data_IF_752475436650
#
_entry.id   IF_752475436650
#
_cell.length_a   1.000
_cell.length_b   1.000
_cell.length_c   1.000
_cell.angle_alpha   90.00
_cell.angle_beta   90.00
_cell.angle_gamma   90.00
#
_symmetry.space_group_name_H-M   'P 1'
#
loop_
_entity.id
_entity.type
_entity.pdbx_description
1 polymer ?
#
# COMPACT_ATOMS: atom_id res chain seq x y z
N UNK A 1 24.59 8.24 -26.50
CA UNK A 1 23.62 8.89 -26.89
C UNK A 1 23.32 8.98 -25.46
N UNK A 2 23.66 10.51 -24.99
CA UNK A 2 23.43 10.97 -23.32
C UNK A 2 21.91 11.39 -23.22
N UNK A 3 21.35 10.43 -22.27
CA UNK A 3 20.09 10.61 -22.20
C UNK A 3 19.69 12.29 -21.17
N UNK A 4 18.98 13.16 -21.47
CA UNK A 4 19.23 14.67 -21.03
C UNK A 4 19.04 14.92 -19.89
N UNK A 5 18.21 15.28 -19.14
CA UNK A 5 18.28 15.70 -17.86
C UNK A 5 16.59 15.70 -18.07
N UNK A 6 16.44 14.47 -16.67
CA UNK A 6 14.89 13.97 -16.98
C UNK A 6 14.09 15.61 -16.48
N UNK A 7 12.79 16.13 -16.90
CA UNK A 7 12.14 16.87 -16.74
C UNK A 7 11.95 17.59 -14.93
N UNK A 8 12.70 18.65 -15.14
CA UNK A 8 12.11 18.87 -13.49
C UNK A 8 10.28 18.88 -13.28
N UNK A 9 10.70 17.86 -12.16
CA UNK A 9 8.79 17.60 -11.59
C UNK A 9 8.08 19.06 -11.54
N UNK A 10 6.56 19.02 -12.48
CA UNK A 10 6.20 20.49 -12.13
C UNK A 10 5.89 20.89 -10.74
N UNK A 11 5.34 21.84 -10.34
CA UNK A 11 5.09 21.89 -8.82
C UNK A 11 4.05 21.27 -8.11
N UNK A 12 2.57 20.62 -8.64
CA UNK A 12 2.24 20.06 -7.83
C UNK A 12 2.55 18.30 -8.15
N UNK A 13 3.85 18.07 -8.36
CA UNK A 13 4.41 17.13 -8.28
C UNK A 13 5.68 16.84 -6.95
N UNK A 14 6.21 17.92 -6.97
CA UNK A 14 6.51 18.72 -5.86
C UNK A 14 6.10 18.53 -4.62
N UNK A 15 5.07 18.86 -4.70
CA UNK A 15 4.29 19.27 -3.50
C UNK A 15 3.12 17.73 -3.10
N UNK A 16 3.06 17.17 -4.29
CA UNK A 16 2.51 15.69 -4.30
C UNK A 16 4.13 14.87 -3.49
N UNK A 17 5.12 15.33 -3.69
CA UNK A 17 6.17 14.12 -3.22
C UNK A 17 6.15 15.24 -1.41
N UNK A 18 6.57 15.84 -1.39
CA UNK A 18 6.37 16.78 -0.34
C UNK A 18 5.89 16.25 1.29
N UNK A 19 4.19 16.37 0.58
CA UNK A 19 3.02 15.72 1.63
C UNK A 19 2.77 13.95 1.60
N UNK A 20 3.57 13.67 0.84
CA UNK A 20 3.65 11.93 1.08
C UNK A 20 4.67 11.79 1.93
N UNK A 21 5.96 12.54 2.03
CA UNK A 21 7.01 12.10 2.83
C UNK A 21 6.51 12.36 4.09
N UNK A 22 5.88 13.96 4.09
CA UNK A 22 5.47 14.11 5.90
C UNK A 22 4.90 12.98 6.37
N UNK A 23 3.55 12.43 5.93
CA UNK A 23 2.86 11.45 5.80
C UNK A 23 3.52 9.76 6.12
N UNK A 24 4.90 9.81 5.40
CA UNK A 24 5.46 9.08 5.89
C UNK A 24 6.55 9.06 6.90
N UNK A 25 6.76 10.26 7.39
CA UNK A 25 7.07 10.62 8.61
C UNK A 25 6.03 9.92 9.62
N UNK A 26 4.77 10.45 9.92
CA UNK A 26 4.17 10.47 10.54
C UNK A 26 3.83 8.59 10.90
N UNK A 27 3.94 7.70 9.59
CA UNK A 27 3.97 6.18 9.80
C UNK A 27 5.10 5.78 10.96
N UNK A 28 6.45 6.23 10.37
CA UNK A 28 7.17 6.14 11.56
C UNK A 28 7.36 6.74 13.01
N UNK A 29 6.61 7.49 13.29
CA UNK A 29 6.37 8.26 14.84
C UNK A 29 5.08 7.21 15.30
N UNK A 30 4.71 7.17 14.77
CA UNK A 30 3.02 6.23 14.70
C UNK A 30 3.19 4.87 15.16
N UNK A 31 4.57 4.51 14.49
CA UNK A 31 5.28 3.07 14.10
C UNK A 31 4.16 2.03 13.91
N UNK A 32 3.19 2.44 12.63
CA UNK A 32 2.39 2.11 12.44
C UNK A 32 2.11 2.27 10.49
N UNK A 33 1.77 0.95 9.79
CA UNK A 33 1.56 0.98 8.71
C UNK A 33 0.68 0.38 8.40
N UNK A 34 0.08 0.62 6.97
CA UNK A 34 -0.97 -0.52 6.44
C UNK A 34 -0.86 -1.19 4.78
N UNK A 35 -1.10 -2.26 4.74
CA UNK A 35 -1.14 -3.13 3.60
C UNK A 35 -2.35 -3.88 3.24
N UNK A 36 -2.31 -3.74 1.91
CA UNK A 36 -3.07 -4.69 0.88
C UNK A 36 -2.59 -5.33 0.36
N UNK A 37 -3.17 -6.61 0.24
CA UNK A 37 -2.69 -7.77 0.09
C UNK A 37 -3.88 -8.81 -0.88
N UNK A 38 -4.06 -9.49 -1.82
CA UNK A 38 -5.08 -10.65 -2.48
C UNK A 38 -5.24 -11.48 -1.45
N UNK A 39 -6.33 -12.00 -1.04
CA UNK A 39 -6.70 -13.00 -0.16
C UNK A 39 -6.08 -14.57 -0.60
N UNK A 40 -5.57 -14.36 -1.77
CA UNK A 40 -5.10 -15.82 -1.90
C UNK A 40 -3.73 -15.50 -2.22
N UNK A 41 -3.09 -14.94 -1.05
CA UNK A 41 -1.61 -14.65 -0.60
C UNK A 41 -1.61 -15.65 0.83
N UNK A 42 -2.57 -15.76 1.15
CA UNK A 42 -2.74 -16.15 2.10
C UNK A 42 -2.31 -17.68 2.87
N UNK A 43 -2.37 -18.42 1.10
CA UNK A 43 -1.75 -19.58 0.83
C UNK A 43 -0.31 -19.78 1.48
N UNK A 44 0.47 -18.61 1.35
CA UNK A 44 2.06 -18.05 1.97
C UNK A 44 2.09 -18.22 3.53
N UNK A 45 3.31 -18.56 3.85
CA UNK A 45 3.63 -18.11 5.31
C UNK A 45 3.83 -16.38 5.75
N UNK A 46 4.05 -15.69 4.70
CA UNK A 46 4.05 -13.89 4.47
C UNK A 46 4.36 -13.27 3.53
N UNK A 47 4.00 -12.27 3.41
CA UNK A 47 3.34 -11.46 2.32
C UNK A 47 5.14 -11.00 2.00
N UNK A 48 5.28 -10.73 0.56
CA UNK A 48 6.10 -9.82 0.29
C UNK A 48 7.42 -10.21 0.27
N UNK A 49 7.89 -11.32 -0.29
CA UNK A 49 9.44 -12.26 -0.77
C UNK A 49 10.30 -11.44 -1.00
N UNK A 50 10.28 -9.87 -1.09
CA UNK A 50 11.70 -9.06 -1.00
C UNK A 50 11.44 -7.79 -0.15
N UNK A 51 10.52 -8.33 0.89
CA UNK A 51 9.83 -7.17 1.57
C UNK A 51 8.34 -6.78 1.37
N UNK A 52 7.73 -6.41 2.83
CA UNK A 52 6.29 -5.75 1.81
C UNK A 52 6.32 -4.07 1.75
N UNK A 53 5.45 -3.96 0.96
CA UNK A 53 4.77 -2.65 0.93
C UNK A 53 3.34 -2.58 2.13
N UNK A 54 4.14 -0.72 2.33
CA UNK A 54 2.97 -0.70 3.25
C UNK A 54 2.97 1.10 3.09
N UNK A 55 1.82 1.68 3.23
CA UNK A 55 1.13 2.67 2.99
C UNK A 55 0.72 3.58 4.44
N UNK A 56 0.20 5.05 4.94
CA UNK A 56 -0.22 5.06 5.77
C UNK A 56 -2.32 4.53 5.52
N UNK A 57 -2.46 5.63 6.55
CA UNK A 57 -4.10 5.15 6.91
C UNK A 57 -4.92 5.85 5.81
N UNK A 58 -4.69 6.96 5.99
CA UNK A 58 -5.52 7.87 4.85
C UNK A 58 -5.39 7.11 3.43
N UNK A 59 -4.41 6.41 2.99
CA UNK A 59 -4.49 5.50 1.78
C UNK A 59 -5.38 4.34 1.53
N UNK A 60 -6.09 3.71 2.74
CA UNK A 60 -7.13 2.93 2.82
C UNK A 60 -8.24 3.79 3.71
N UNK A 61 -8.47 4.37 4.20
CA UNK A 61 -9.31 5.38 4.84
C UNK A 61 -10.73 5.09 4.23
N UNK A 62 -11.20 5.69 3.02
CA UNK A 62 -12.41 5.27 2.56
C UNK A 62 -12.67 4.08 2.50
N UNK A 63 -11.79 3.05 2.64
CA UNK A 63 -12.13 1.30 2.72
C UNK A 63 -12.37 1.32 4.30
N UNK A 64 -11.81 1.77 4.63
CA UNK A 64 -11.41 1.74 6.73
C UNK A 64 -13.28 2.67 7.16
N UNK A 65 -13.91 3.61 6.79
CA UNK A 65 -14.99 4.31 7.06
C UNK A 65 -16.41 3.51 6.86
N UNK A 66 -15.99 2.35 5.83
CA UNK A 66 -16.95 1.30 5.41
C UNK A 66 -17.14 0.61 6.31
N UNK A 67 -18.41 0.97 6.51
CA UNK A 67 -18.93 -0.35 7.42
C UNK A 67 -18.96 -1.55 7.54
N UNK A 68 -17.75 -2.57 8.26
CA UNK A 68 -17.66 -4.07 7.98
C UNK A 68 -19.09 -4.97 8.51
N UNK A 69 -19.41 -5.75 7.52
CA UNK A 69 -20.42 -6.49 7.69
C UNK A 69 -19.49 -8.05 8.31
N UNK A 70 -19.52 -8.29 9.22
CA UNK A 70 -18.74 -9.23 9.94
C UNK A 70 -17.39 -9.56 9.43
N UNK A 71 -16.74 -8.21 9.30
CA UNK A 71 -15.29 -8.59 9.19
C UNK A 71 -14.73 -8.12 7.61
N UNK A 72 -16.18 -8.54 6.64
CA UNK A 72 -16.28 -8.04 4.88
C UNK A 72 -16.69 -6.52 4.73
N UNK A 73 -16.27 -6.09 3.72
CA UNK A 73 -16.34 -4.83 3.05
C UNK A 73 -16.95 -5.30 1.20
N UNK A 74 -17.87 -4.84 1.15
CA UNK A 74 -18.29 -5.43 -0.61
C UNK A 74 -18.04 -4.26 -0.91
N UNK A 75 -17.40 -4.16 -2.76
CA UNK A 75 -17.06 -3.35 -3.76
C UNK A 75 -17.37 -4.07 -5.37
N UNK A 76 -17.55 -2.70 -5.79
CA UNK A 76 -17.77 -3.32 -7.05
C UNK A 76 -16.16 -3.74 -7.84
N UNK A 77 -16.15 -4.14 -9.16
CA UNK A 77 -14.91 -4.20 -9.82
C UNK A 77 -14.43 -2.65 -10.13
N UNK A 78 -14.93 -2.04 -10.52
CA UNK A 78 -14.84 -0.51 -10.29
C UNK A 78 -13.95 0.45 -9.05
N UNK A 79 -14.37 -0.35 -8.38
CA UNK A 79 -13.74 0.13 -6.81
C UNK A 79 -12.23 -0.43 -6.81
N UNK A 80 -12.55 -1.90 -6.98
CA UNK A 80 -10.95 -2.41 -6.90
C UNK A 80 -10.26 -1.75 -8.19
N UNK A 81 -10.13 -1.72 -9.02
CA UNK A 81 -9.56 -1.24 -10.22
C UNK A 81 -9.12 0.49 -9.68
N UNK A 82 -10.23 1.00 -9.61
CA UNK A 82 -9.85 2.36 -8.59
C UNK A 82 -8.18 2.55 -7.39
N UNK A 83 -8.88 1.49 -6.60
CA UNK A 83 -7.54 1.46 -5.44
C UNK A 83 -6.32 0.43 -5.90
N UNK A 84 -6.33 -0.28 -6.86
CA UNK A 84 -5.02 -0.88 -7.85
C UNK A 84 -4.28 0.91 -8.32
N UNK A 85 -4.87 1.30 -8.84
CA UNK A 85 -4.48 2.40 -9.94
C UNK A 85 -3.89 3.15 -8.75
N UNK A 86 -4.58 3.96 -7.79
CA UNK A 86 -4.39 4.32 -6.23
C UNK A 86 -3.20 4.10 -5.75
N UNK A 87 -2.97 2.99 -5.67
CA UNK A 87 -1.81 2.28 -4.84
C UNK A 87 -0.63 1.75 -5.71
N UNK A 88 -0.31 1.83 -7.15
CA UNK A 88 0.15 1.34 -8.32
C UNK A 88 0.49 0.04 -8.01
N UNK A 89 -0.48 -1.14 -8.07
CA UNK A 89 -0.47 -2.15 -8.48
C UNK A 89 -1.00 -2.40 -9.64
N UNK A 90 -0.87 -4.37 -10.36
CA UNK A 90 -0.95 -4.61 -11.32
C UNK A 90 -2.91 -4.61 -11.38
N UNK A 91 -3.10 -4.50 -12.42
CA UNK A 91 -4.22 -4.23 -12.66
C UNK A 91 -4.89 -5.61 -12.78
N UNK A 92 -5.99 -5.78 -11.99
CA UNK A 92 -6.40 -7.09 -11.82
C UNK A 92 -6.40 -7.87 -10.47
N UNK A 93 -5.10 -7.15 -10.22
CA UNK A 93 -4.07 -8.01 -9.08
C UNK A 93 -5.27 -7.91 -7.45
N UNK A 94 -6.78 -7.24 -7.40
CA UNK A 94 -7.33 -7.27 -6.25
C UNK A 94 -8.65 -8.04 -6.57
N UNK A 95 -8.80 -8.64 -8.15
CA UNK A 95 -10.16 -8.95 -8.16
C UNK A 95 -10.59 -10.34 -7.33
N UNK A 96 -10.11 -11.27 -7.30
CA UNK A 96 -10.38 -12.56 -6.16
C UNK A 96 -10.43 -11.79 -4.80
N UNK A 97 -10.39 -10.49 -4.40
CA UNK A 97 -10.37 -10.16 -3.33
C UNK A 97 -9.09 -10.02 -2.48
N UNK A 98 -9.56 -8.95 -1.27
CA UNK A 98 -8.17 -8.67 -0.85
C UNK A 98 -8.27 -8.55 0.87
N UNK A 99 -7.16 -8.14 1.34
CA UNK A 99 -7.41 -7.87 3.01
C UNK A 99 -6.82 -6.70 3.09
N UNK A 100 -7.09 -5.85 3.99
CA UNK A 100 -6.56 -4.69 4.72
C UNK A 100 -6.10 -5.13 6.14
N UNK A 101 -4.45 -4.52 6.38
CA UNK A 101 -4.03 -5.28 7.02
C UNK A 101 -3.42 -4.01 7.94
N UNK A 102 -3.34 -3.94 9.29
CA UNK A 102 -2.75 -2.93 9.85
C UNK A 102 -0.92 -3.61 10.52
N UNK A 103 -0.38 -3.02 10.46
CA UNK A 103 0.89 -2.95 10.58
C UNK A 103 1.80 -2.43 12.12
N UNK A 104 1.49 -3.27 13.31
CA UNK A 104 2.85 -2.21 14.05
C UNK A 104 3.86 -2.78 14.16
N UNK A 105 4.63 -2.06 14.61
CA UNK A 105 6.22 -1.95 15.14
C UNK A 105 6.83 -1.99 13.67
N UNK A 106 6.57 -0.75 12.88
CA UNK A 106 7.39 -0.93 11.89
C UNK A 106 8.50 -0.39 11.69
N UNK A 107 9.14 0.57 12.68
CA UNK A 107 10.29 0.52 12.63
C UNK A 107 11.85 -0.37 13.14
N UNK A 108 10.69 -1.40 13.96
CA UNK A 108 11.85 -2.92 14.19
C UNK A 108 11.68 -3.58 13.48
N UNK A 109 10.78 -2.92 11.54
CA UNK A 109 11.26 -3.99 10.69
C UNK A 109 11.46 -3.32 9.43
N UNK A 110 12.83 -2.68 9.70
CA UNK A 110 14.06 -2.30 8.60
C UNK A 110 13.42 -1.80 7.38
N UNK A 111 12.17 -0.63 7.75
CA UNK A 111 11.60 0.36 7.17
C UNK A 111 12.73 1.22 6.08
N UNK A 112 12.66 1.18 4.82
CA UNK A 112 13.38 1.25 3.16
C UNK A 112 12.27 1.86 2.30
N UNK A 113 12.80 2.79 1.69
CA UNK A 113 12.30 3.44 0.48
C UNK A 113 12.60 2.21 -0.49
N UNK A 114 11.48 1.87 -1.64
CA UNK A 114 11.31 1.30 -2.73
C UNK A 114 12.44 1.56 -3.64
N UNK A 115 13.00 0.32 -3.92
CA UNK A 115 14.13 1.07 -4.93
C UNK A 115 13.57 0.17 -6.28
N UNK A 116 12.81 -0.76 -6.02
CA UNK A 116 12.16 -1.86 -7.51
C UNK A 116 10.80 -1.46 -7.76
N UNK A 117 10.18 -1.88 -8.37
CA UNK A 117 8.96 -2.29 -8.58
C UNK A 117 8.11 -2.63 -9.58
N UNK A 118 6.91 -2.60 -10.00
CA UNK A 118 6.42 -2.64 -11.04
C UNK A 118 6.18 -2.07 -12.56
N UNK A 119 5.66 -1.66 -13.42
CA UNK A 119 5.60 -1.31 -14.47
C UNK A 119 4.77 0.38 -13.72
N UNK A 120 3.83 0.36 -12.83
CA UNK A 120 3.55 1.22 -12.16
C UNK A 120 4.22 2.36 -11.20
N UNK A 121 5.48 1.47 -11.18
CA UNK A 121 6.35 1.88 -9.84
C UNK A 121 6.92 3.55 -10.35
N UNK A 122 6.72 4.37 -9.74
CA UNK A 122 6.93 5.82 -9.88
C UNK A 122 8.40 6.75 -9.93
N UNK A 123 9.14 5.43 -9.13
CA UNK A 123 10.55 5.54 -9.27
C UNK A 123 10.74 6.06 -7.59
N UNK A 124 11.83 5.68 -7.15
CA UNK A 124 12.77 5.82 -5.91
C UNK A 124 12.04 7.52 -5.30
N UNK A 125 11.56 7.38 -4.16
CA UNK A 125 10.89 8.56 -3.62
C UNK A 125 10.23 9.43 -4.37
N UNK A 126 9.20 9.08 -5.19
CA UNK A 126 8.07 9.63 -6.13
C UNK A 126 6.57 9.18 -5.66
N UNK A 127 7.23 7.94 -4.75
CA UNK A 127 5.76 7.44 -3.70
C UNK A 127 4.49 6.77 -4.93
N UNK A 128 3.54 6.76 -4.37
CA UNK A 128 2.22 5.66 -5.19
C UNK A 128 2.05 6.72 -6.24
N UNK A 129 0.74 6.31 -6.93
CA UNK A 129 0.45 6.80 -7.91
C UNK A 129 -0.63 7.87 -7.51
N UNK A 130 -1.65 7.46 -6.75
CA UNK A 130 -2.10 8.24 -5.51
C UNK A 130 -1.85 9.39 -4.78
N UNK A 131 -0.86 9.47 -4.65
CA UNK A 131 0.04 10.80 -3.82
C UNK A 131 0.27 9.68 -2.61
N UNK A 132 0.19 8.64 -2.28
CA UNK A 132 0.13 8.01 -0.91
C UNK A 132 1.70 7.83 -0.93
N UNK A 133 2.46 7.83 0.92
CA UNK A 133 3.30 7.72 1.15
C UNK A 133 3.38 5.97 0.69
N UNK A 134 4.74 5.54 0.23
CA UNK A 134 5.09 4.06 0.08
C UNK A 134 6.41 3.40 0.73
N UNK A 135 6.49 2.91 1.49
CA UNK A 135 7.37 2.08 2.12
C UNK A 135 7.66 0.74 2.12
N UNK A 136 8.66 -0.07 2.17
CA UNK A 136 9.07 -1.63 2.31
C UNK A 136 9.72 -1.39 3.68
N UNK A 137 9.17 -2.44 4.18
CA UNK A 137 9.34 -3.28 5.47
C UNK A 137 9.89 -4.89 4.90
N UNK A 138 10.24 -5.09 5.69
CA UNK A 138 10.49 -6.89 6.20
C UNK A 138 9.21 -7.23 6.13
N UNK A 139 9.40 -8.75 5.14
CA UNK A 139 8.11 -9.73 4.75
C UNK A 139 7.02 -9.85 6.28
N UNK A 140 6.21 -9.72 6.40
CA UNK A 140 4.98 -9.71 7.48
C UNK A 140 4.37 -11.21 7.29
N UNK A 141 3.63 -11.97 8.46
CA UNK A 141 3.14 -13.08 8.28
C UNK A 141 1.41 -12.97 7.34
N UNK A 142 1.07 -13.64 6.75
CA UNK A 142 -0.51 -13.58 6.40
C UNK A 142 -1.44 -13.77 7.33
N UNK A 143 -1.08 -14.77 8.30
CA UNK A 143 -1.59 -15.00 9.55
C UNK A 143 -1.70 -13.51 10.62
N UNK A 144 -2.98 -13.37 11.29
CA UNK A 144 -2.56 -12.35 12.54
C UNK A 144 -1.90 -12.92 13.70
N UNK A 145 -0.99 -11.54 13.89
CA UNK A 145 -0.31 -11.62 15.30
C UNK A 145 -0.79 -10.57 16.25
N UNK A 146 0.77 -10.18 16.90
CA UNK A 146 0.72 -9.05 18.01
C UNK A 146 1.17 -7.45 16.74
N UNK A 147 1.63 -8.08 15.97
CA UNK A 147 2.24 -7.33 14.74
C UNK A 147 1.14 -6.52 13.46
N UNK A 148 0.56 -7.65 13.32
CA UNK A 148 -0.24 -7.67 11.87
C UNK A 148 -1.66 -8.10 12.28
N UNK A 149 -2.51 -7.35 12.48
CA UNK A 149 -3.85 -7.20 12.30
C UNK A 149 -4.60 -7.64 11.10
N UNK A 150 -5.41 -8.05 10.54
CA UNK A 150 -6.59 -8.65 9.80
C UNK A 150 -7.50 -7.06 10.16
N UNK A 151 -7.89 -5.82 9.80
CA UNK A 151 -9.21 -4.97 9.92
C UNK A 151 -10.13 -5.62 9.17
N UNK A 152 -10.23 -5.79 7.48
CA UNK A 152 -11.24 -6.73 7.47
C UNK A 152 -10.54 -6.96 5.68
N UNK A 153 -11.81 -8.06 5.26
CA UNK A 153 -11.39 -8.65 4.28
C UNK A 153 -12.09 -7.90 3.08
N UNK A 154 -12.12 -7.73 1.71
CA UNK A 154 -13.07 -7.13 0.84
C UNK A 154 -13.17 -8.14 -0.27
N UNK A 155 -14.48 -8.37 -0.41
CA UNK A 155 -15.39 -9.11 -1.34
C UNK A 155 -15.81 -7.99 -2.39
N UNK A 156 -14.95 -8.72 -3.93
CA UNK A 156 -15.28 -7.94 -5.05
C UNK A 156 -16.65 -8.44 -5.88
N UNK A 157 -17.56 -7.66 -5.62
CA UNK A 157 -18.88 -8.06 -6.40
C UNK A 157 -19.47 -7.36 -7.74
N UNK A 158 -20.03 -8.02 -8.81
CA UNK A 158 -20.19 -7.60 -9.98
C UNK A 158 -21.25 -6.24 -9.96
#
# INVERSE_FOLDING_TARGET
MATGPKPISSFFERNRIAQARQRQYKMLQDNEGFNISPTGWDRYPTIGRQGTFISDQKSVAGLIDSSPVNGKIYISKSQALGIEKNMGLEPNSLSGGFKVRKVTGIKEMLPRSPLEGNDYFLGPGNHLPGGHPEMVIKSIPTKDNSSVKTLFEVLIND
#
